data_IF_261032153140
#
_entry.id   IF_261032153140
#
_cell.length_a   1.000
_cell.length_b   1.000
_cell.length_c   1.000
_cell.angle_alpha   90.00
_cell.angle_beta   90.00
_cell.angle_gamma   90.00
#
_symmetry.space_group_name_H-M   'P 1'
#
loop_
_entity.id
_entity.type
_entity.pdbx_description
1 polymer ?
#
# COMPACT_ATOMS: atom_id res chain seq x y z
N UNK A 1 6.71 15.20 20.45
CA UNK A 1 5.36 14.36 20.53
C UNK A 1 5.12 13.61 19.00
N UNK A 2 5.49 12.95 19.31
CA UNK A 2 6.05 11.65 17.86
C UNK A 2 4.71 11.70 16.94
N UNK A 3 4.48 12.17 15.95
CA UNK A 3 3.11 12.21 14.80
C UNK A 3 3.44 10.85 14.37
N UNK A 4 2.44 10.13 14.60
CA UNK A 4 1.86 9.11 13.82
C UNK A 4 1.51 9.01 12.72
N UNK A 5 1.90 8.38 11.42
CA UNK A 5 1.58 8.18 10.25
C UNK A 5 0.20 7.56 10.03
N UNK A 6 -0.74 7.48 9.09
CA UNK A 6 -1.73 6.93 8.88
C UNK A 6 -1.93 5.20 9.10
N UNK A 7 -0.58 4.36 9.06
CA UNK A 7 -0.75 3.22 9.62
C UNK A 7 0.20 2.84 10.98
N UNK A 8 0.78 3.96 11.52
CA UNK A 8 1.53 3.52 12.82
C UNK A 8 0.78 3.44 13.63
N UNK A 9 1.37 2.24 14.85
CA UNK A 9 0.85 2.17 15.58
C UNK A 9 1.82 2.17 16.81
N UNK A 10 1.70 2.22 18.51
CA UNK A 10 2.66 1.65 19.16
C UNK A 10 3.59 0.58 18.91
N UNK A 11 3.17 -0.30 18.49
CA UNK A 11 3.41 -1.53 18.16
C UNK A 11 3.69 -2.01 16.91
N UNK A 12 3.89 -1.05 15.90
CA UNK A 12 3.85 -1.02 14.57
C UNK A 12 4.76 0.45 13.69
N UNK A 13 5.95 0.16 14.00
CA UNK A 13 6.39 1.50 13.06
C UNK A 13 6.73 0.92 12.01
N UNK A 14 6.31 2.40 10.59
CA UNK A 14 5.93 1.91 9.38
C UNK A 14 6.83 2.92 8.80
N UNK A 15 7.96 2.33 7.87
CA UNK A 15 8.43 3.34 6.74
C UNK A 15 7.26 3.39 5.41
N UNK A 16 7.05 4.37 5.58
CA UNK A 16 5.85 4.50 4.10
C UNK A 16 7.22 5.09 3.16
N UNK A 17 6.61 4.57 1.67
CA UNK A 17 7.26 4.30 0.23
C UNK A 17 6.11 5.00 -0.76
N UNK A 18 6.51 5.26 -1.54
CA UNK A 18 5.78 5.13 -2.86
C UNK A 18 6.02 4.65 -4.29
N UNK A 19 5.17 4.14 -4.91
CA UNK A 19 6.01 3.55 -6.21
C UNK A 19 6.58 4.56 -7.34
N UNK A 20 6.53 5.78 -7.40
CA UNK A 20 7.07 7.07 -8.20
C UNK A 20 7.98 8.18 -6.83
N UNK A 21 8.32 8.72 -7.65
CA UNK A 21 8.62 10.15 -7.19
C UNK A 21 7.44 11.17 -6.89
N UNK A 22 6.47 11.04 -8.00
CA UNK A 22 5.87 12.07 -8.55
C UNK A 22 4.72 11.58 -7.31
N UNK A 23 4.11 10.41 -7.28
CA UNK A 23 2.98 10.10 -6.04
C UNK A 23 3.72 10.40 -4.73
N UNK A 24 4.90 10.10 -4.44
CA UNK A 24 6.11 10.58 -2.89
C UNK A 24 5.30 12.07 -2.51
N UNK A 25 5.87 13.10 -3.98
CA UNK A 25 5.59 14.39 -4.32
C UNK A 25 4.51 14.89 -3.42
N UNK A 26 3.40 14.51 -4.15
CA UNK A 26 2.05 14.41 -4.12
C UNK A 26 1.62 14.22 -2.67
N UNK A 27 1.64 12.64 -1.81
CA UNK A 27 1.42 13.03 -0.76
C UNK A 27 1.82 13.69 0.25
N UNK A 28 3.17 14.35 -0.09
CA UNK A 28 3.94 15.42 0.86
C UNK A 28 3.06 16.97 0.53
N UNK A 29 3.10 17.23 -0.51
CA UNK A 29 2.44 18.45 -0.90
C UNK A 29 0.74 19.29 -0.06
N UNK A 30 0.27 17.86 0.52
CA UNK A 30 -0.80 17.88 1.49
C UNK A 30 -0.67 18.31 2.77
N UNK A 31 0.52 17.93 3.18
CA UNK A 31 1.46 18.18 4.50
C UNK A 31 1.62 19.27 4.79
N UNK A 32 2.33 19.63 3.51
CA UNK A 32 2.55 20.96 3.81
C UNK A 32 3.51 21.92 2.40
N UNK A 33 3.27 22.88 2.38
CA UNK A 33 2.83 23.49 1.44
C UNK A 33 4.16 25.01 1.37
N UNK A 34 4.93 24.91 2.01
CA UNK A 34 6.31 25.36 2.76
C UNK A 34 7.39 25.29 2.60
N UNK A 35 7.20 23.72 2.15
CA UNK A 35 8.77 23.38 1.81
C UNK A 35 9.28 23.33 0.37
N UNK A 36 10.66 24.12 0.74
CA UNK A 36 10.97 24.41 -0.90
C UNK A 36 11.97 23.39 -1.32
N UNK A 37 12.36 22.35 -0.89
CA UNK A 37 13.42 21.76 -1.05
C UNK A 37 12.89 20.46 -0.58
N UNK A 38 12.97 19.21 -1.45
CA UNK A 38 12.87 18.07 -0.97
C UNK A 38 14.60 16.61 -1.20
N UNK A 39 14.78 16.01 -0.09
CA UNK A 39 15.79 15.19 0.09
C UNK A 39 14.30 13.74 -0.77
N UNK A 40 14.79 13.14 -1.59
CA UNK A 40 14.37 11.94 -2.04
C UNK A 40 15.18 10.71 -1.89
N UNK A 41 15.02 9.51 -1.03
CA UNK A 41 15.39 8.17 -0.68
C UNK A 41 14.90 7.17 -1.94
N UNK A 42 15.72 6.79 -2.55
CA UNK A 42 15.16 5.52 -3.69
C UNK A 42 15.75 4.22 -2.94
N UNK A 43 14.55 3.42 -2.85
CA UNK A 43 15.23 2.13 -2.41
C UNK A 43 15.07 0.71 -3.38
N UNK A 44 15.81 -0.11 -3.20
CA UNK A 44 16.19 -1.39 -3.94
C UNK A 44 15.93 -2.28 -3.09
N UNK A 45 15.11 -3.31 -3.91
CA UNK A 45 14.76 -4.82 -3.44
C UNK A 45 15.60 -5.70 -3.19
N UNK A 46 16.45 -6.14 -2.61
CA UNK A 46 17.37 -7.43 -2.82
C UNK A 46 16.90 -8.99 -3.19
N UNK A 47 15.67 -8.93 -1.84
CA UNK A 47 15.65 -10.10 -1.16
C UNK A 47 13.96 -9.96 -1.69
N UNK A 48 12.86 -11.32 -1.64
CA UNK A 48 12.08 -11.45 -1.87
C UNK A 48 11.15 -10.76 -0.36
N UNK A 49 10.20 -10.19 -0.48
CA UNK A 49 9.16 -9.72 0.57
C UNK A 49 7.77 -9.79 -0.25
N UNK A 50 6.75 -10.37 0.93
CA UNK A 50 5.64 -10.54 0.64
C UNK A 50 4.72 -9.21 1.01
N UNK A 51 3.49 -8.71 -0.38
CA UNK A 51 3.19 -7.34 0.02
C UNK A 51 1.70 -8.06 -0.25
N UNK A 52 0.89 -7.37 0.26
CA UNK A 52 -0.97 -7.47 0.21
C UNK A 52 -0.91 -6.05 -1.14
N UNK A 53 -1.58 -6.56 -1.45
CA UNK A 53 -2.43 -5.30 -2.61
C UNK A 53 -3.74 -4.95 -2.14
N UNK A 54 -3.83 -4.12 -1.45
CA UNK A 54 -5.24 -3.75 -1.11
C UNK A 54 -5.52 -2.39 -2.60
N UNK A 55 -6.84 -2.86 -2.88
CA UNK A 55 -8.11 -2.29 -4.06
C UNK A 55 -7.22 -2.77 -5.46
N UNK A 56 -6.41 -4.11 -5.34
CA UNK A 56 -6.02 -4.56 -6.58
C UNK A 56 -7.23 -5.17 -7.70
N UNK A 57 -7.84 -6.08 -6.39
CA UNK A 57 -9.31 -6.83 -6.92
C UNK A 57 -10.11 -5.95 -7.58
N UNK A 58 -10.50 -4.87 -7.10
CA UNK A 58 -11.87 -4.25 -7.43
C UNK A 58 -11.26 -3.14 -8.96
N UNK A 59 -9.65 -2.60 -8.51
CA UNK A 59 -8.81 -2.02 -9.90
C UNK A 59 -8.92 -2.99 -10.97
N UNK A 60 -8.77 -4.54 -10.67
CA UNK A 60 -8.32 -5.17 -11.93
C UNK A 60 -10.10 -5.41 -12.51
N UNK A 61 -10.87 -5.32 -12.15
CA UNK A 61 -12.41 -6.23 -12.18
C UNK A 61 -13.14 -4.35 -12.62
N UNK A 62 -12.15 -3.18 -12.58
CA UNK A 62 -12.65 -1.96 -13.20
C UNK A 62 -11.75 -1.98 -14.49
N UNK A 63 -10.67 -1.44 -14.32
CA UNK A 63 -9.80 -1.65 -15.64
C UNK A 63 -9.23 -2.79 -16.37
N UNK A 64 -9.17 -3.91 -15.90
CA UNK A 64 -8.64 -5.16 -16.86
C UNK A 64 -7.04 -5.46 -16.13
N UNK A 65 -6.83 -4.29 -15.45
CA UNK A 65 -5.45 -4.74 -15.13
C UNK A 65 -5.20 -4.59 -13.62
N UNK A 66 -3.97 -5.04 -13.44
CA UNK A 66 -3.73 -4.29 -11.73
C UNK A 66 -3.10 -3.53 -11.40
N UNK A 67 -3.51 -2.70 -10.53
CA UNK A 67 -2.84 -1.99 -9.90
C UNK A 67 -1.09 -2.11 -9.85
N UNK A 68 -0.78 -2.87 -9.04
CA UNK A 68 0.55 -3.31 -8.87
C UNK A 68 0.87 -4.26 -9.77
N UNK A 69 0.21 -5.25 -10.06
CA UNK A 69 0.56 -6.58 -10.75
C UNK A 69 0.46 -6.47 -12.52
N UNK A 70 -0.38 -5.17 -13.20
CA UNK A 70 -0.05 -4.72 -14.14
C UNK A 70 -0.67 -5.84 -14.79
N UNK A 71 0.24 -6.26 -15.99
CA UNK A 71 -0.30 -7.22 -16.96
C UNK A 71 -0.46 -8.52 -16.39
N UNK A 72 0.36 -8.81 -15.32
CA UNK A 72 0.70 -10.30 -14.79
C UNK A 72 -1.20 -10.35 -13.63
N UNK A 73 -2.04 -9.36 -13.92
CA UNK A 73 -3.32 -9.80 -13.51
C UNK A 73 -4.26 -10.82 -13.99
N UNK A 74 -3.92 -11.30 -15.23
CA UNK A 74 -4.39 -12.26 -15.86
C UNK A 74 -5.07 -13.29 -14.80
N UNK A 75 -3.83 -13.73 -14.13
CA UNK A 75 -4.22 -15.09 -13.11
C UNK A 75 -5.25 -14.22 -12.22
N UNK A 76 -5.46 -13.06 -11.67
CA UNK A 76 -6.00 -12.81 -10.95
C UNK A 76 -7.72 -12.88 -11.50
N UNK A 77 -8.08 -12.56 -12.79
CA UNK A 77 -8.92 -13.03 -13.57
C UNK A 77 -9.18 -13.86 -13.44
N UNK A 78 -8.09 -15.25 -13.77
CA UNK A 78 -8.71 -16.60 -14.26
C UNK A 78 -9.33 -17.09 -13.10
N UNK A 79 -8.59 -16.71 -11.67
CA UNK A 79 -8.90 -16.96 -10.42
C UNK A 79 -10.54 -16.55 -10.00
N UNK A 80 -10.40 -15.37 -9.96
CA UNK A 80 -12.15 -14.32 -10.58
C UNK A 80 -13.01 -15.24 -10.72
N UNK A 81 -12.66 -15.84 -12.32
CA UNK A 81 -13.68 -16.77 -13.11
C UNK A 81 -13.73 -18.06 -12.74
N UNK A 82 -12.75 -18.53 -12.13
CA UNK A 82 -13.16 -19.74 -11.60
C UNK A 82 -13.68 -20.38 -10.03
N UNK A 83 -14.18 -18.54 -9.48
CA UNK A 83 -14.85 -18.92 -8.38
C UNK A 83 -16.83 -18.91 -8.39
N UNK A 84 -17.08 -19.20 -7.75
CA UNK A 84 -18.57 -18.43 -7.81
C UNK A 84 -18.77 -17.29 -7.74
N UNK A 85 -20.08 -16.57 -7.84
CA UNK A 85 -20.23 -15.48 -7.69
C UNK A 85 -20.36 -14.94 -6.49
N UNK A 86 -20.67 -15.59 -5.59
CA UNK A 86 -21.09 -14.97 -4.07
C UNK A 86 -19.54 -14.98 -3.25
N UNK A 87 -18.49 -15.88 -3.84
CA UNK A 87 -17.36 -15.99 -3.70
C UNK A 87 -16.51 -14.58 -4.33
N UNK A 88 -16.48 -14.10 -5.15
CA UNK A 88 -16.39 -13.34 -6.02
C UNK A 88 -16.66 -11.75 -5.49
N UNK A 89 -18.18 -11.59 -5.12
CA UNK A 89 -18.91 -10.70 -4.64
C UNK A 89 -17.98 -10.46 -3.14
N UNK A 90 -18.15 -11.33 -2.16
CA UNK A 90 -17.02 -11.17 -0.92
C UNK A 90 -15.92 -10.30 -1.29
N UNK A 91 -15.18 -11.45 -2.05
CA UNK A 91 -14.02 -10.79 -2.41
C UNK A 91 -13.86 -9.09 -2.88
N UNK A 92 -14.49 -9.14 -3.81
CA UNK A 92 -14.40 -7.63 -4.24
C UNK A 92 -14.74 -6.37 -3.14
N UNK A 93 -16.19 -6.92 -2.31
CA UNK A 93 -16.58 -6.17 -1.21
C UNK A 93 -15.55 -5.93 -0.14
N UNK A 94 -15.07 -7.03 -0.20
CA UNK A 94 -13.67 -7.21 1.05
C UNK A 94 -12.75 -5.89 0.99
N UNK A 95 -12.28 -6.34 -0.16
CA UNK A 95 -11.21 -5.45 -1.07
C UNK A 95 -11.15 -4.07 -0.91
N UNK A 96 -12.57 -3.27 -1.82
CA UNK A 96 -12.78 -2.19 -1.57
C UNK A 96 -12.91 -1.57 -0.43
N UNK A 97 -13.80 -2.21 0.85
CA UNK A 97 -14.15 -1.96 2.09
C UNK A 97 -12.70 -1.56 2.72
N UNK A 98 -11.60 -2.49 2.65
CA UNK A 98 -10.07 -2.35 3.07
C UNK A 98 -9.69 -1.24 2.27
N UNK A 99 -9.50 -0.96 1.09
CA UNK A 99 -9.19 0.27 0.07
C UNK A 99 -9.47 1.23 0.98
N UNK A 100 -10.63 1.87 1.19
CA UNK A 100 -11.67 2.40 1.92
C UNK A 100 -11.13 3.23 3.02
N UNK A 101 -11.33 2.39 3.84
CA UNK A 101 -10.92 1.98 5.09
C UNK A 101 -9.01 2.83 5.05
N UNK A 102 -8.42 2.39 4.57
CA UNK A 102 -6.92 2.69 4.54
C UNK A 102 -6.66 4.58 3.85
N UNK A 103 -7.73 4.34 2.73
CA UNK A 103 -7.84 5.65 2.29
C UNK A 103 -8.43 6.72 3.64
N UNK A 104 -9.05 6.08 4.45
CA UNK A 104 -9.33 7.15 5.35
C UNK A 104 -8.80 8.37 5.63
N UNK A 105 -9.63 9.48 6.11
CA UNK A 105 -9.02 10.54 6.65
C UNK A 105 -9.10 10.39 8.47
N UNK A 106 -9.50 9.18 8.60
CA UNK A 106 -9.40 8.78 9.92
C UNK A 106 -8.19 7.98 10.40
N UNK A 107 -7.31 8.23 11.25
CA UNK A 107 -6.20 7.80 11.10
C UNK A 107 -6.89 6.52 12.47
N UNK A 108 -7.37 6.57 12.81
CA UNK A 108 -7.78 5.06 14.19
C UNK A 108 -8.06 4.08 13.30
N UNK A 109 -9.47 4.36 12.23
CA UNK A 109 -9.94 3.43 11.38
C UNK A 109 -8.60 2.79 10.51
N UNK A 110 -7.44 3.77 9.96
CA UNK A 110 -6.66 3.00 9.03
C UNK A 110 -5.81 2.54 9.85
N UNK A 111 -4.96 2.91 11.05
CA UNK A 111 -4.34 1.97 11.79
C UNK A 111 -4.30 0.96 12.16
N UNK A 112 -6.09 0.66 12.90
CA UNK A 112 -6.71 -0.38 13.29
C UNK A 112 -6.87 -1.23 12.11
N UNK A 113 -7.37 -0.96 11.06
CA UNK A 113 -7.43 -2.49 10.33
C UNK A 113 -5.90 -2.75 9.27
N UNK A 114 -5.00 -2.00 9.39
CA UNK A 114 -4.00 -1.87 8.96
C UNK A 114 -3.31 -3.42 9.99
N UNK A 115 -3.24 -2.90 11.50
CA UNK A 115 -3.24 -3.83 12.14
C UNK A 115 -3.36 -5.12 12.36
N UNK A 116 -4.88 -5.37 12.91
CA UNK A 116 -5.45 -6.11 12.12
C UNK A 116 -5.41 -7.19 10.96
N UNK A 117 -4.59 -6.68 10.12
CA UNK A 117 -3.83 -7.33 8.37
C UNK A 117 -2.78 -7.79 9.13
N UNK A 118 -2.02 -7.02 9.80
CA UNK A 118 -0.39 -7.66 9.93
C UNK A 118 -0.54 -8.52 11.01
N UNK A 119 -1.41 -8.72 12.14
CA UNK A 119 -1.47 -9.66 13.01
C UNK A 119 -2.15 -11.00 12.65
N UNK A 120 -2.89 -10.66 11.76
CA UNK A 120 -3.95 -12.00 11.65
C UNK A 120 -3.19 -12.55 10.00
N UNK A 121 -1.73 -11.68 9.55
CA UNK A 121 -1.09 -12.66 8.38
C UNK A 121 0.92 -11.80 8.89
N UNK A 122 1.10 -12.82 9.61
CA UNK A 122 1.92 -12.21 10.26
C UNK A 122 3.66 -12.74 9.29
N UNK A 123 3.37 -13.56 7.88
CA UNK A 123 3.95 -13.58 6.53
C UNK A 123 4.28 -12.41 5.99
N UNK A 124 3.24 -11.32 6.40
CA UNK A 124 3.14 -10.19 5.17
C UNK A 124 3.39 -9.03 6.02
N UNK A 125 4.76 -8.10 5.13
CA UNK A 125 5.66 -7.17 5.58
C UNK A 125 5.24 -5.60 4.99
N UNK A 126 4.53 -5.69 4.04
CA UNK A 126 3.70 -4.51 3.30
C UNK A 126 2.88 -4.76 2.76
N UNK A 127 1.91 -3.87 2.91
CA UNK A 127 0.60 -3.57 2.60
C UNK A 127 0.96 -2.44 1.25
N UNK A 128 0.49 -2.85 0.10
CA UNK A 128 0.32 -1.78 -0.68
C UNK A 128 -1.00 -1.35 -1.15
N UNK A 129 -0.98 -0.01 -0.92
CA UNK A 129 -2.68 0.56 -1.83
C UNK A 129 -2.65 1.75 -2.40
N UNK A 130 -3.88 1.97 -3.18
CA UNK A 130 -3.72 3.56 -4.15
C UNK A 130 -3.82 4.56 -3.33
N UNK A 131 -2.73 5.42 -4.29
CA UNK A 131 -2.40 7.01 -3.94
C UNK A 131 -3.62 7.64 -3.58
N UNK A 132 -4.17 8.22 -2.41
CA UNK A 132 -5.18 9.15 -2.53
C UNK A 132 -5.08 10.58 -3.10
N UNK A 133 -4.22 10.75 -3.32
CA UNK A 133 -3.11 12.43 -3.87
C UNK A 133 -2.52 12.06 -5.02
N UNK A 134 -2.66 10.93 -5.60
CA UNK A 134 -2.18 10.72 -7.08
C UNK A 134 -2.71 10.11 -7.77
N UNK A 135 -3.87 10.26 -8.57
CA UNK A 135 -4.30 8.85 -9.34
C UNK A 135 -3.22 8.15 -10.21
N UNK A 136 -3.57 7.02 -9.84
CA UNK A 136 -2.80 5.69 -10.76
C UNK A 136 -1.48 5.78 -9.55
N UNK A 137 -0.75 6.41 -8.71
CA UNK A 137 -0.13 5.99 -7.77
C UNK A 137 -0.21 4.94 -6.79
N UNK A 138 0.77 4.51 -6.38
CA UNK A 138 0.53 3.01 -5.18
C UNK A 138 1.42 3.87 -4.07
N UNK A 139 1.04 3.50 -2.71
CA UNK A 139 1.91 3.55 -1.67
C UNK A 139 2.31 2.46 -0.76
N UNK A 140 3.57 2.25 -0.07
CA UNK A 140 3.72 0.83 0.12
C UNK A 140 3.95 1.21 2.09
N UNK A 141 3.44 0.83 2.41
CA UNK A 141 3.38 0.92 4.25
C UNK A 141 3.87 -0.63 4.47
N UNK A 142 5.48 -0.41 4.83
CA UNK A 142 6.32 -1.11 5.17
C UNK A 142 6.67 -1.29 6.54
N UNK A 143 6.96 -2.52 7.22
CA UNK A 143 7.16 -2.96 8.76
C UNK A 143 8.79 -2.67 8.56
N UNK A 144 9.28 -1.60 9.89
CA UNK A 144 10.75 -0.91 10.02
C UNK A 144 11.26 -2.28 10.49
N UNK A 145 10.49 -3.39 11.10
CA UNK A 145 11.85 -4.45 11.48
C UNK A 145 11.87 -5.47 10.36
N UNK A 146 11.93 -5.26 9.48
CA UNK A 146 12.20 -6.09 8.06
C UNK A 146 12.87 -5.62 6.62
N UNK A 147 13.33 -4.19 6.74
CA UNK A 147 13.52 -2.95 5.72
C UNK A 147 14.70 -3.42 5.18
N UNK A 148 15.93 -3.53 6.20
CA UNK A 148 17.19 -3.89 6.22
C UNK A 148 17.30 -5.60 5.57
N UNK A 149 16.63 -6.24 5.87
CA UNK A 149 16.75 -7.58 5.37
C UNK A 149 16.36 -7.57 3.82
N UNK A 150 15.75 -6.87 3.36
CA UNK A 150 15.09 -6.78 2.09
C UNK A 150 15.14 -5.87 1.00
N UNK A 151 15.48 -4.47 1.60
CA UNK A 151 15.34 -3.07 1.38
C UNK A 151 16.94 -2.97 1.42
N UNK A 152 17.34 -1.82 0.51
CA UNK A 152 18.63 -1.17 0.73
C UNK A 152 18.60 0.48 -0.07
N UNK A 153 18.72 1.49 0.50
CA UNK A 153 18.83 2.49 -0.02
C UNK A 153 19.58 2.44 -1.19
N UNK A 154 19.44 3.39 -2.53
CA UNK A 154 20.25 3.26 -3.80
C UNK A 154 21.06 4.32 -4.26
N UNK A 155 20.37 5.32 -3.63
CA UNK A 155 20.36 6.59 -4.49
C UNK A 155 19.48 7.65 -3.35
N UNK A 156 20.14 8.73 -2.89
CA UNK A 156 19.51 9.91 -1.99
C UNK A 156 19.68 11.20 -3.09
N UNK A 157 19.19 12.00 -3.55
CA UNK A 157 19.79 13.49 -4.14
C UNK A 157 18.24 14.52 -3.63
#
# INVERSE_FOLDING_TARGET
MRSYGRIDSDENEILYTASSKNTALNELKNYNNSFNYYTIATFRIYNSIKVLPIGELSHTQVTGRGMLLGNQSQSINKLINACNPDEVTRLLITDKFLSDSLMSDNYNITSYVANCIFEKNSDIYVIAYPSKQYPGGINFAIKNKVIWDHLGINAVR
#
